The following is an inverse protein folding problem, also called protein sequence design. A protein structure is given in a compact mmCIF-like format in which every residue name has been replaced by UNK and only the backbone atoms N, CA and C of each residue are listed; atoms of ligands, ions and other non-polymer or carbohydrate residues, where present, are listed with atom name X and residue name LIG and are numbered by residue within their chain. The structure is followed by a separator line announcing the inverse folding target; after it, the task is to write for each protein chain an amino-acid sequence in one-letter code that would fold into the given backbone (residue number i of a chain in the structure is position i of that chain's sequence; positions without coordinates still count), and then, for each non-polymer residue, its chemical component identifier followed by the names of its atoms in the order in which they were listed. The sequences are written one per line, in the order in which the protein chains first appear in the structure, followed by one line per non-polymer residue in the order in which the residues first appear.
data_IF_047143000364
#
_entry.id   IF_047143000364
#
_cell.length_a   1.000
_cell.length_b   1.000
_cell.length_c   1.000
_cell.angle_alpha   90.00
_cell.angle_beta   90.00
_cell.angle_gamma   90.00
#
_symmetry.space_group_name_H-M   'P 1'
#
loop_
_entity.id
_entity.type
_entity.pdbx_description
1 polymer ?
#
# COMPACT_ATOMS: atom_id res chain seq x y z
N UNK A 1 -14.27 -10.83 22.50
CA UNK A 1 -14.04 -10.97 21.49
C UNK A 1 -13.29 -10.39 20.57
N UNK A 2 -13.28 -9.41 20.01
CA UNK A 2 -12.25 -8.59 19.20
C UNK A 2 -11.03 -8.17 19.90
N UNK A 3 -10.73 -8.21 20.67
CA UNK A 3 -9.59 -7.67 21.83
C UNK A 3 -8.95 -8.95 21.90
N UNK A 4 -9.52 -9.87 21.97
CA UNK A 4 -8.94 -10.98 22.75
C UNK A 4 -8.37 -11.82 22.11
N UNK A 5 -8.80 -11.92 20.77
CA UNK A 5 -8.51 -12.54 19.54
C UNK A 5 -7.50 -12.04 18.70
N UNK A 6 -7.72 -10.72 18.25
CA UNK A 6 -7.06 -9.90 17.30
C UNK A 6 -6.60 -8.77 18.22
N UNK A 7 -6.47 -8.35 19.36
CA UNK A 7 -6.05 -7.18 19.98
C UNK A 7 -6.56 -6.00 19.55
N UNK A 8 -7.71 -6.13 18.79
CA UNK A 8 -8.02 -4.87 18.54
C UNK A 8 -9.00 -3.96 19.66
N UNK A 9 -8.72 -3.17 20.29
CA UNK A 9 -9.38 -2.21 21.88
C UNK A 9 -9.85 -1.06 21.18
N UNK A 10 -11.07 -0.77 21.65
CA UNK A 10 -12.26 0.34 21.51
C UNK A 10 -12.77 0.29 22.47
N UNK A 11 -11.90 1.20 23.12
CA UNK A 11 -12.45 1.98 24.39
C UNK A 11 -14.34 2.11 24.72
N UNK A 12 -14.67 2.74 26.14
CA UNK A 12 -15.64 2.98 26.07
C UNK A 12 -16.80 4.03 25.01
N UNK A 13 -15.38 4.90 24.96
CA UNK A 13 -16.24 6.44 24.39
C UNK A 13 -15.91 6.20 22.75
N UNK A 14 -16.12 4.86 22.54
CA UNK A 14 -16.02 4.37 21.29
C UNK A 14 -14.86 4.55 20.47
N UNK A 15 -13.26 5.23 20.94
CA UNK A 15 -12.28 5.45 20.55
C UNK A 15 -11.66 4.19 20.02
N UNK A 16 -10.96 3.79 19.12
CA UNK A 16 -9.92 2.80 18.23
C UNK A 16 -8.69 3.25 19.43
N UNK A 17 -8.11 1.98 20.78
CA UNK A 17 -7.04 2.24 21.48
C UNK A 17 -5.95 1.98 21.01
N UNK A 18 -6.42 0.61 20.03
CA UNK A 18 -5.05 -0.73 20.38
C UNK A 18 -5.27 -1.20 18.58
N UNK A 19 -4.74 -1.73 17.40
CA UNK A 19 -4.13 -2.27 16.67
C UNK A 19 -3.24 -3.56 17.16
N UNK A 20 -3.30 -5.20 16.26
CA UNK A 20 -2.70 -6.16 16.15
C UNK A 20 -1.43 -5.56 15.72
N UNK A 21 -0.05 -6.64 16.40
CA UNK A 21 1.65 -6.18 15.70
C UNK A 21 1.29 -7.09 14.88
N UNK A 22 0.79 -7.30 13.61
CA UNK A 22 1.12 -8.73 12.99
C UNK A 22 2.26 -9.00 12.38
N UNK A 23 3.38 -7.81 12.09
CA UNK A 23 4.54 -8.04 11.84
C UNK A 23 5.60 -6.93 12.90
N UNK A 24 6.82 -7.36 13.02
CA UNK A 24 7.45 -6.85 13.92
C UNK A 24 7.91 -5.45 12.90
N UNK A 25 8.41 -3.97 13.79
CA UNK A 25 8.50 -3.28 13.07
C UNK A 25 7.81 -2.50 11.74
N UNK A 26 6.73 -3.38 11.53
CA UNK A 26 5.87 -2.99 10.56
C UNK A 26 4.96 -1.82 10.89
N UNK A 27 4.19 -0.70 10.57
CA UNK A 27 2.66 0.36 10.72
C UNK A 27 2.00 0.41 9.35
N UNK A 28 0.82 -0.21 9.40
CA UNK A 28 -0.23 -0.14 8.35
C UNK A 28 -0.09 0.88 8.08
N UNK A 29 -0.86 1.63 6.83
CA UNK A 29 -1.01 3.17 6.48
C UNK A 29 -2.16 2.92 7.59
N UNK A 30 -2.37 4.47 7.99
CA UNK A 30 -3.55 4.94 8.78
C UNK A 30 -4.12 5.87 8.15
N UNK A 31 -3.61 5.88 7.09
CA UNK A 31 -5.03 6.97 6.14
C UNK A 31 -6.07 6.13 5.79
N UNK A 32 -6.17 4.52 5.76
CA UNK A 32 -6.92 3.56 5.41
C UNK A 32 -7.96 2.91 6.67
N UNK A 33 -6.86 3.55 7.99
CA UNK A 33 -8.07 3.42 9.28
C UNK A 33 -9.37 3.28 9.05
N UNK A 34 -10.07 4.47 8.66
CA UNK A 34 -11.48 4.66 8.83
C UNK A 34 -12.36 3.48 7.48
N UNK A 35 -11.20 2.91 6.50
CA UNK A 35 -12.23 2.16 5.69
C UNK A 35 -12.10 0.48 6.05
N UNK A 36 -11.07 0.32 6.60
CA UNK A 36 -10.76 -1.01 8.07
C UNK A 36 -12.03 -0.83 8.97
N UNK A 37 -12.32 0.39 9.75
CA UNK A 37 -13.07 0.71 10.44
C UNK A 37 -14.81 0.27 9.96
N UNK A 38 -15.01 0.74 8.88
CA UNK A 38 -15.93 0.42 7.87
C UNK A 38 -16.29 -1.34 8.05
N UNK A 39 -15.45 -1.61 7.27
CA UNK A 39 -15.01 -3.40 6.93
C UNK A 39 -15.55 -4.32 8.10
N UNK A 40 -14.95 -3.86 9.29
CA UNK A 40 -15.11 -4.00 10.43
C UNK A 40 -16.51 -4.52 11.46
N UNK A 41 -16.97 -3.60 10.89
CA UNK A 41 -18.52 -3.36 11.08
C UNK A 41 -18.96 -3.80 10.54
N UNK A 42 -19.52 -3.98 9.13
CA UNK A 42 -20.55 -4.11 8.17
C UNK A 42 -20.05 -5.51 6.88
N UNK A 43 -18.65 -5.94 6.99
CA UNK A 43 -18.19 -6.81 6.16
C UNK A 43 -17.62 -8.11 6.85
N UNK A 44 -17.60 -7.99 8.00
CA UNK A 44 -17.22 -9.24 8.93
C UNK A 44 -18.27 -9.91 9.79
N UNK A 45 -18.59 -11.31 9.19
CA UNK A 45 -19.79 -12.01 9.50
C UNK A 45 -19.63 -12.48 11.56
N UNK A 46 -19.69 -11.53 12.26
CA UNK A 46 -19.51 -11.75 13.35
C UNK A 46 -19.93 -13.54 14.15
N UNK A 47 -21.46 -13.58 13.29
CA UNK A 47 -22.50 -14.21 14.02
C UNK A 47 -22.12 -16.16 13.98
N UNK A 48 -20.73 -16.03 13.31
CA UNK A 48 -20.65 -17.36 12.76
C UNK A 48 -19.04 -17.59 12.52
N UNK A 49 -18.54 -17.90 13.86
CA UNK A 49 -17.39 -18.65 14.34
C UNK A 49 -16.29 -18.50 13.58
N UNK A 50 -16.22 -19.49 12.35
CA UNK A 50 -15.12 -19.70 11.16
C UNK A 50 -14.81 -18.68 10.62
N UNK A 51 -16.38 -18.62 10.17
CA UNK A 51 -16.42 -17.11 9.22
C UNK A 51 -15.91 -15.84 9.56
N UNK A 52 -16.34 -15.69 10.85
CA UNK A 52 -16.09 -14.85 11.80
C UNK A 52 -14.18 -14.85 11.49
N UNK A 53 -13.60 -15.40 11.75
CA UNK A 53 -12.34 -15.49 12.03
C UNK A 53 -11.72 -15.53 10.60
N UNK A 54 -12.54 -16.12 9.79
CA UNK A 54 -11.87 -16.02 7.99
C UNK A 54 -11.89 -14.58 7.76
N UNK A 55 -12.99 -13.85 7.88
CA UNK A 55 -13.43 -12.49 7.77
C UNK A 55 -12.55 -11.51 8.34
N UNK A 56 -12.48 -11.61 9.16
CA UNK A 56 -11.26 -10.53 10.55
C UNK A 56 -10.28 -10.64 10.00
N UNK A 57 -9.29 -12.33 9.80
CA UNK A 57 -8.35 -12.07 8.71
C UNK A 57 -8.29 -11.52 7.82
N UNK A 58 -8.34 -11.82 6.94
CA UNK A 58 -8.79 -11.32 5.67
C UNK A 58 -8.79 -9.58 5.89
N UNK A 59 -9.58 -9.04 6.68
CA UNK A 59 -9.82 -7.73 7.14
C UNK A 59 -8.55 -6.87 7.47
N UNK A 60 -7.86 -7.54 8.35
CA UNK A 60 -6.71 -7.14 8.99
C UNK A 60 -5.49 -7.27 7.81
N UNK A 61 -5.72 -8.43 7.32
CA UNK A 61 -4.17 -8.77 5.66
C UNK A 61 -4.74 -7.86 4.78
N UNK A 62 -5.70 -7.37 4.52
CA UNK A 62 -5.84 -6.02 3.45
C UNK A 62 -5.78 -4.56 4.15
N UNK A 63 -5.76 -4.36 5.30
CA UNK A 63 -5.51 -3.26 5.96
C UNK A 63 -3.85 -3.08 6.22
N UNK A 64 -3.25 -4.39 6.55
CA UNK A 64 -1.87 -3.78 6.51
C UNK A 64 -1.02 -4.64 5.02
N UNK A 65 -1.96 -4.43 4.09
CA UNK A 65 -1.09 -4.75 2.74
C UNK A 65 -0.48 -3.57 2.59
N UNK A 66 1.21 -4.04 1.53
CA UNK A 66 1.44 -2.68 1.88
C UNK A 66 1.28 -1.59 0.39
N UNK A 67 0.29 -0.72 0.53
CA UNK A 67 -0.17 0.42 -0.40
C UNK A 67 0.72 1.29 -1.01
N UNK A 68 0.44 1.38 -2.39
CA UNK A 68 1.43 2.62 -2.75
C UNK A 68 0.97 4.20 -2.09
N UNK A 69 1.90 4.75 -1.76
CA UNK A 69 1.56 6.06 -1.14
C UNK A 69 0.60 6.79 -2.00
N UNK A 70 -0.29 7.77 -1.35
CA UNK A 70 -0.87 9.21 -2.16
C UNK A 70 -0.30 10.22 -2.78
N UNK A 71 1.06 10.20 -2.83
CA UNK A 71 1.85 10.96 -3.60
C UNK A 71 2.32 10.13 -4.71
N UNK A 72 2.74 11.02 -6.08
CA UNK A 72 3.01 10.62 -6.78
C UNK A 72 4.26 10.16 -7.30
N UNK A 73 4.43 9.34 -7.80
CA UNK A 73 5.71 8.80 -7.80
C UNK A 73 7.05 9.49 -8.69
N UNK A 74 8.04 9.78 -7.97
CA UNK A 74 8.94 10.63 -8.07
C UNK A 74 9.89 10.67 -9.15
N UNK A 75 10.44 8.93 -9.58
CA UNK A 75 11.04 8.35 -10.35
C UNK A 75 9.84 7.85 -11.62
N UNK A 76 8.38 8.45 -11.75
CA UNK A 76 7.89 7.50 -12.87
C UNK A 76 7.51 9.08 -13.46
N UNK A 77 6.72 8.52 -15.07
CA UNK A 77 6.69 9.65 -15.43
C UNK A 77 5.15 10.31 -15.15
N UNK A 78 4.74 9.87 -14.15
CA UNK A 78 2.93 10.31 -13.14
C UNK A 78 3.46 11.74 -12.88
N UNK A 79 4.29 12.49 -13.37
CA UNK A 79 4.32 14.03 -12.88
C UNK A 79 3.97 14.80 -13.85
N UNK A 80 4.14 14.00 -15.19
CA UNK A 80 3.89 14.67 -16.71
C UNK A 80 2.12 14.15 -17.04
N UNK A 81 1.61 13.12 -16.52
CA UNK A 81 0.40 13.08 -16.34
C UNK A 81 -1.01 14.18 -15.91
N UNK A 82 -0.41 14.29 -14.88
CA UNK A 82 -1.19 15.22 -14.23
C UNK A 82 -0.93 16.88 -14.62
N UNK A 83 0.54 16.90 -15.11
CA UNK A 83 0.36 18.02 -15.55
C UNK A 83 -0.62 18.52 -17.56
N UNK A 84 -0.68 16.92 -18.13
CA UNK A 84 -1.56 16.99 -19.36
C UNK A 84 -2.88 16.52 -19.35
N UNK A 85 -3.30 16.36 -18.08
CA UNK A 85 -4.98 16.37 -17.28
C UNK A 85 -5.32 17.92 -17.37
N UNK A 86 -4.05 18.91 -16.94
CA UNK A 86 -4.54 20.46 -16.38
C UNK A 86 -4.66 20.91 -17.29
N UNK A 87 -3.32 21.00 -18.12
CA UNK A 87 -3.22 21.63 -19.53
C UNK A 87 -4.68 21.48 -20.49
N UNK A 88 -5.80 20.44 -20.63
CA UNK A 88 -6.84 20.51 -21.62
C UNK A 88 -8.22 21.22 -20.74
N UNK A 89 -7.42 22.00 -19.41
CA UNK A 89 -8.78 22.59 -18.67
C UNK A 89 -8.77 24.05 -18.57
N UNK A 90 -7.21 24.29 -18.85
CA UNK A 90 -6.86 25.79 -18.35
C UNK A 90 -6.94 26.87 -19.80
N UNK A 91 -7.89 26.23 -20.59
CA UNK A 91 -8.62 27.56 -21.99
C UNK A 91 -9.66 28.41 -21.10
N UNK A 92 -10.29 28.52 -20.09
CA UNK A 92 -10.89 29.68 -19.19
C UNK A 92 -10.03 30.42 -17.66
N UNK A 93 -9.61 31.59 -18.15
CA UNK A 93 -9.95 32.51 -17.02
C UNK A 93 -8.09 32.34 -16.65
N UNK A 94 -7.29 33.28 -17.12
CA UNK A 94 -6.14 33.65 -17.03
C UNK A 94 -5.78 34.75 -15.62
N UNK A 95 -5.12 34.44 -14.58
CA UNK A 95 -4.31 35.34 -13.81
C UNK A 95 -3.62 34.41 -12.41
N UNK A 96 -2.09 34.45 -13.04
CA UNK A 96 -1.45 34.20 -11.86
C UNK A 96 -0.29 32.88 -11.80
N UNK A 97 0.90 33.47 -12.66
CA UNK A 97 2.31 32.95 -12.89
C UNK A 97 3.22 32.48 -11.78
N UNK A 98 2.69 32.92 -10.59
CA UNK A 98 4.12 32.68 -10.10
C UNK A 98 3.94 31.39 -8.44
N UNK A 99 2.76 31.04 -8.28
CA UNK A 99 2.59 30.05 -7.24
C UNK A 99 2.39 28.60 -7.34
N UNK A 100 2.70 28.05 -8.79
CA UNK A 100 2.62 26.90 -9.03
C UNK A 100 3.79 25.92 -8.69
N UNK A 101 4.86 26.73 -9.62
CA UNK A 101 5.90 25.88 -9.60
C UNK A 101 6.67 25.81 -7.80
N UNK A 102 5.92 25.97 -6.74
CA UNK A 102 6.44 26.55 -5.07
C UNK A 102 5.44 24.73 -4.86
N UNK A 103 4.60 25.11 -5.11
CA UNK A 103 3.80 22.99 -4.97
C UNK A 103 4.30 22.53 -5.11
N UNK A 104 4.24 22.32 -6.98
CA UNK A 104 4.74 21.36 -7.29
C UNK A 104 5.79 20.75 -6.57
N UNK A 105 7.07 21.62 -6.17
CA UNK A 105 8.34 21.75 -5.44
C UNK A 105 7.91 21.04 -3.94
N UNK A 106 7.27 21.57 -3.01
CA UNK A 106 6.68 21.15 -1.80
C UNK A 106 6.33 20.03 -2.22
N UNK A 107 5.37 19.37 -2.96
CA UNK A 107 4.95 18.15 -3.41
C UNK A 107 5.40 17.36 -3.51
N UNK A 108 7.31 17.16 -4.48
CA UNK A 108 7.85 16.49 -4.92
C UNK A 108 9.03 16.22 -3.50
N UNK A 109 8.73 17.43 -2.52
CA UNK A 109 9.90 17.56 -1.27
C UNK A 109 8.64 16.07 -0.23
N UNK A 110 7.82 16.39 -0.62
CA UNK A 110 7.05 15.49 0.18
C UNK A 110 6.91 13.94 -0.14
N UNK A 111 6.53 13.73 -1.29
CA UNK A 111 7.03 12.44 -1.92
C UNK A 111 8.04 11.60 -1.83
N UNK A 112 9.64 12.26 -2.19
CA UNK A 112 10.36 11.19 -2.35
C UNK A 112 10.56 10.86 -0.62
N UNK A 113 10.49 11.41 0.28
CA UNK A 113 10.65 10.28 1.85
C UNK A 113 9.81 9.24 1.46
N UNK A 114 8.63 9.48 1.54
CA UNK A 114 6.81 8.71 1.47
C UNK A 114 7.54 7.68 0.58
N UNK A 115 7.94 7.72 -0.36
CA UNK A 115 8.55 6.40 -1.75
C UNK A 115 9.66 5.65 -0.72
N UNK A 116 10.59 6.69 -0.52
CA UNK A 116 11.92 6.00 -0.26
C UNK A 116 11.82 5.31 1.41
N UNK A 117 10.93 5.69 2.29
CA UNK A 117 10.13 4.89 3.41
C UNK A 117 9.33 3.39 3.37
N UNK A 118 8.46 3.84 1.80
CA UNK A 118 7.95 2.26 0.84
C UNK A 118 8.93 1.37 0.65
N UNK A 119 10.26 1.83 -0.38
CA UNK A 119 11.31 1.11 -0.75
C UNK A 119 11.45 0.16 0.37
N UNK A 120 12.15 1.39 1.38
CA UNK A 120 13.10 0.92 2.67
C UNK A 120 12.40 -0.65 3.12
N UNK A 121 10.83 -0.56 3.43
CA UNK A 121 10.07 -1.62 4.26
C UNK A 121 10.17 -2.57 3.72
N UNK A 122 10.19 -2.73 2.14
CA UNK A 122 9.92 -3.51 0.95
C UNK A 122 11.01 -4.58 1.36
N UNK A 123 12.47 -3.61 1.64
CA UNK A 123 13.60 -4.69 1.51
C UNK A 123 13.87 -5.07 2.45
N UNK A 124 13.61 -4.55 3.74
CA UNK A 124 13.93 -4.68 4.77
C UNK A 124 13.87 -5.30 5.73
N UNK A 125 11.82 -5.06 5.51
CA UNK A 125 10.69 -6.09 6.69
C UNK A 125 10.20 -6.67 5.97
N UNK A 126 9.38 -6.22 5.05
CA UNK A 126 8.53 -7.15 3.72
C UNK A 126 9.34 -8.69 2.96
N UNK A 127 10.22 -8.24 2.74
CA UNK A 127 11.24 -9.09 1.77
C UNK A 127 11.18 -10.45 2.72
N UNK A 128 12.24 -10.22 3.53
CA UNK A 128 13.08 -10.89 5.26
C UNK A 128 12.00 -11.72 5.66
N UNK A 129 10.57 -11.12 5.66
CA UNK A 129 9.40 -11.72 6.67
C UNK A 129 8.36 -12.74 5.49
N UNK A 130 8.15 -12.42 4.15
CA UNK A 130 7.96 -13.45 3.42
C UNK A 130 9.20 -14.44 2.99
N UNK A 131 10.51 -14.61 2.82
CA UNK A 131 11.00 -15.63 2.97
C UNK A 131 11.14 -16.30 3.88
N UNK A 132 10.70 -16.04 5.34
CA UNK A 132 10.41 -17.02 6.06
C UNK A 132 8.92 -17.73 6.79
N UNK A 133 7.88 -16.83 6.29
CA UNK A 133 6.35 -17.22 6.77
C UNK A 133 5.14 -17.51 5.40
N UNK A 134 5.72 -17.10 4.48
CA UNK A 134 4.66 -16.62 3.50
C UNK A 134 4.60 -18.17 2.96
N UNK A 135 3.72 -18.45 2.66
CA UNK A 135 3.09 -20.31 1.79
C UNK A 135 2.17 -19.69 0.80
N UNK A 136 2.75 -19.40 -0.56
CA UNK A 136 1.42 -19.04 -1.55
C UNK A 136 0.50 -20.02 -1.98
N UNK A 137 -0.52 -19.78 -2.07
CA UNK A 137 -1.54 -20.67 -2.66
C UNK A 137 -0.74 -20.90 -4.06
N UNK A 138 -0.95 -22.23 -4.85
CA UNK A 138 -1.05 -22.91 -6.54
C UNK A 138 -1.85 -21.74 -7.28
N UNK A 139 -3.09 -21.16 -6.83
CA UNK A 139 -3.59 -19.88 -7.59
C UNK A 139 -2.41 -18.92 -7.98
N UNK A 140 -1.65 -18.48 -7.03
CA UNK A 140 -0.64 -17.03 -7.27
C UNK A 140 0.11 -17.31 -8.62
N UNK A 141 0.02 -18.39 -8.72
CA UNK A 141 1.40 -18.84 -10.07
C UNK A 141 0.43 -18.17 -11.54
N UNK A 142 -0.72 -18.02 -11.34
CA UNK A 142 -2.08 -18.44 -12.71
C UNK A 142 -2.52 -16.90 -12.29
N UNK A 143 -2.73 -16.03 -11.60
CA UNK A 143 -3.60 -15.50 -11.44
C UNK A 143 -2.68 -13.78 -12.09
N UNK A 144 -1.38 -13.64 -12.24
CA UNK A 144 -0.90 -12.50 -12.55
C UNK A 144 -0.24 -12.22 -12.03
N UNK A 145 -0.44 -12.50 -10.27
CA UNK A 145 0.68 -11.57 -9.37
C UNK A 145 2.03 -11.50 -9.23
N UNK A 146 2.55 -12.85 -9.94
CA UNK A 146 3.89 -13.56 -9.80
C UNK A 146 4.08 -13.54 -11.50
N UNK A 147 4.47 -12.61 -12.01
CA UNK A 147 4.71 -12.65 -13.80
C UNK A 147 6.68 -12.86 -13.96
N UNK A 148 6.62 -13.60 -14.57
CA UNK A 148 8.35 -13.56 -15.02
C UNK A 148 8.77 -12.65 -15.81
N UNK A 149 9.04 -11.90 -15.75
CA UNK A 149 9.91 -10.54 -17.18
C UNK A 149 11.04 -10.96 -17.84
N UNK A 150 12.16 -11.59 -17.02
CA UNK A 150 12.89 -12.05 -17.48
C UNK A 150 13.69 -13.14 -16.87
N UNK A 151 14.41 -13.83 -17.91
CA UNK A 151 15.34 -15.04 -17.60
C UNK A 151 16.78 -15.15 -18.05
N UNK A 152 17.54 -15.37 -17.16
CA UNK A 152 18.88 -15.00 -17.37
C UNK A 152 19.36 -15.88 -18.38
N UNK A 153 19.11 -16.94 -18.63
CA UNK A 153 19.49 -18.26 -19.60
C UNK A 153 19.14 -17.38 -20.89
N UNK A 154 18.20 -16.60 -21.38
CA UNK A 154 17.66 -15.83 -22.34
C UNK A 154 18.66 -14.72 -22.44
N UNK A 155 18.76 -14.00 -21.47
CA UNK A 155 20.02 -12.29 -21.57
C UNK A 155 21.54 -13.03 -21.46
N UNK A 156 22.08 -13.97 -21.06
CA UNK A 156 22.97 -14.47 -21.76
C UNK A 156 23.58 -14.92 -22.81
N UNK A 157 22.56 -15.14 -23.65
CA UNK A 157 22.39 -15.72 -25.00
C UNK A 157 22.48 -14.54 -25.85
N UNK A 158 22.56 -12.67 -25.59
CA UNK A 158 22.49 -11.55 -26.17
C UNK A 158 23.60 -11.22 -25.67
N UNK A 159 23.58 -11.07 -24.41
CA UNK A 159 24.49 -10.28 -23.85
C UNK A 159 25.70 -11.02 -23.11
N UNK A 160 26.06 -10.86 -24.31
CA UNK A 160 27.97 -11.23 -24.24
C UNK A 160 29.10 -10.29 -23.43
N UNK A 161 30.14 -10.78 -22.98
CA UNK A 161 30.90 -10.18 -22.78
C UNK A 161 32.28 -9.47 -23.71
N UNK A 162 32.71 -8.16 -23.82
CA UNK A 162 32.89 -7.35 -24.78
C UNK A 162 34.63 -8.36 -25.06
#
# INVERSE_FOLDING_TARGET
MINEYFSIHIDQDGNLARLPVVLDQYTPDMDRLPEFMLTLGNDITWDIEKESFRTAAAAIGNFYALHPPIVPNPSGKGIQLQKKNKDCMETAEQAGSTDEDDIDQELLAEAEPAWAQREWIIQYVLFPSMRLFLKPPKSIAADGTFVQVASLDKLYKILERC
#
